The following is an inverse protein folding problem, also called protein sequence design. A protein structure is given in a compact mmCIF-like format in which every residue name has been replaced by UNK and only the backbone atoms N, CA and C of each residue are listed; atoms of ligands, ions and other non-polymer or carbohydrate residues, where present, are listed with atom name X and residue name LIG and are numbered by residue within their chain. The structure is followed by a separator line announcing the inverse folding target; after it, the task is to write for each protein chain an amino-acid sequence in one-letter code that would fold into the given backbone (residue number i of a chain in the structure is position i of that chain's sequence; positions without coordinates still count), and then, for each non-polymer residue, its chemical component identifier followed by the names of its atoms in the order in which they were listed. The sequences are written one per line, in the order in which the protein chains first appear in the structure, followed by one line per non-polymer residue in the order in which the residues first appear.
data_IF_530041743386
#
_entry.id   IF_530041743386
#
_cell.length_a   1.000
_cell.length_b   1.000
_cell.length_c   1.000
_cell.angle_alpha   90.00
_cell.angle_beta   90.00
_cell.angle_gamma   90.00
#
_symmetry.space_group_name_H-M   'P 1'
#
loop_
_entity.id
_entity.type
_entity.pdbx_description
1 polymer ?
#
# COMPACT_ATOMS: atom_id res chain seq x y z
N UNK A 1 -0.94 13.74 14.26
CA UNK A 1 -0.31 12.75 14.79
C UNK A 1 -0.62 11.69 13.95
N UNK A 2 0.49 10.61 13.71
CA UNK A 2 -0.06 9.39 12.81
C UNK A 2 -0.73 8.21 13.56
N UNK A 3 -1.63 7.79 12.82
CA UNK A 3 -2.44 6.37 14.02
C UNK A 3 -1.50 5.79 14.64
N UNK A 4 -1.60 5.22 15.44
CA UNK A 4 -0.19 3.89 15.68
C UNK A 4 -1.03 2.27 15.50
N UNK A 5 0.13 1.66 15.24
CA UNK A 5 -0.24 0.31 14.70
C UNK A 5 -1.26 -0.49 15.89
N UNK A 6 -1.61 -0.51 17.15
CA UNK A 6 -2.24 -0.65 17.74
C UNK A 6 -4.15 -0.27 17.51
N UNK A 7 -4.05 1.27 17.47
CA UNK A 7 -5.26 1.79 16.96
C UNK A 7 -5.38 1.18 15.75
N UNK A 8 -4.85 1.49 14.58
CA UNK A 8 -4.91 1.07 13.73
C UNK A 8 -5.41 -0.73 13.15
N UNK A 9 -5.15 -1.43 14.13
CA UNK A 9 -5.54 -2.88 14.65
C UNK A 9 -6.93 -2.78 14.93
N UNK A 10 -7.10 -2.17 16.31
CA UNK A 10 -8.52 -1.96 16.67
C UNK A 10 -9.43 -1.66 15.57
N UNK A 11 -9.22 -0.50 14.85
CA UNK A 11 -10.04 -0.24 13.76
C UNK A 11 -10.66 -1.00 12.82
N UNK A 12 -9.25 -2.04 12.69
CA UNK A 12 -9.62 -3.08 11.36
C UNK A 12 -10.56 -4.05 12.16
N UNK A 13 -9.88 -4.70 13.24
CA UNK A 13 -10.60 -5.82 14.26
C UNK A 13 -12.32 -5.17 14.03
N UNK A 14 -12.64 -4.02 14.41
CA UNK A 14 -13.85 -3.73 14.59
C UNK A 14 -14.82 -3.58 13.03
N UNK A 15 -13.91 -3.13 12.09
CA UNK A 15 -14.64 -3.07 10.65
C UNK A 15 -14.82 -4.47 10.13
N UNK A 16 -13.89 -5.64 10.73
CA UNK A 16 -13.54 -7.05 10.11
C UNK A 16 -14.70 -8.07 11.11
N UNK A 17 -15.33 -7.52 12.10
CA UNK A 17 -16.04 -8.30 12.91
C UNK A 17 -15.49 -9.76 13.52
N UNK A 18 -13.99 -9.16 14.20
CA UNK A 18 -12.93 -9.96 14.43
C UNK A 18 -12.48 -9.73 15.84
N UNK A 19 -11.71 -10.16 16.38
CA UNK A 19 -10.72 -10.10 17.32
C UNK A 19 -9.09 -9.71 17.02
N UNK A 20 -8.88 -8.64 17.83
CA UNK A 20 -7.62 -8.31 17.33
C UNK A 20 -6.30 -8.67 17.04
N UNK A 21 -6.36 -9.87 18.08
CA UNK A 21 -5.05 -11.02 17.56
C UNK A 21 -4.84 -11.75 16.60
N UNK A 22 -6.32 -11.65 15.70
CA UNK A 22 -6.52 -12.13 14.41
C UNK A 22 -6.59 -11.31 13.44
N UNK A 23 -6.61 -10.04 13.50
CA UNK A 23 -6.53 -9.03 12.91
C UNK A 23 -4.76 -9.00 12.84
N UNK A 24 -4.40 -8.96 13.99
CA UNK A 24 -3.04 -8.83 14.19
C UNK A 24 -2.12 -9.84 13.10
N UNK A 25 -2.64 -11.03 13.10
CA UNK A 25 -1.69 -11.77 12.12
C UNK A 25 -1.99 -11.39 10.60
N UNK A 26 -3.05 -10.87 10.60
CA UNK A 26 -3.74 -10.15 8.87
C UNK A 26 -2.91 -9.53 8.47
N UNK A 27 -2.26 -8.64 9.75
CA UNK A 27 -1.78 -7.07 9.16
C UNK A 27 -0.44 -7.11 9.03
N UNK A 28 -0.11 -8.50 9.93
CA UNK A 28 1.46 -9.03 9.77
C UNK A 28 1.98 -9.75 8.37
N UNK A 29 0.91 -10.67 8.38
CA UNK A 29 1.14 -11.55 7.02
C UNK A 29 0.99 -10.67 5.71
N UNK A 30 0.10 -9.98 5.51
CA UNK A 30 0.12 -8.83 4.50
C UNK A 30 1.10 -7.68 4.48
N UNK A 31 1.75 -6.99 5.51
CA UNK A 31 3.21 -6.74 5.27
C UNK A 31 4.21 -7.17 5.06
N UNK A 32 4.10 -8.97 5.23
CA UNK A 32 5.66 -9.47 5.32
C UNK A 32 4.82 -9.97 3.81
N UNK A 33 4.58 -10.05 3.32
CA UNK A 33 3.73 -10.56 1.51
C UNK A 33 4.42 -9.29 1.16
N UNK A 34 3.67 -8.25 0.93
CA UNK A 34 4.64 -6.96 0.41
C UNK A 34 5.97 -7.01 0.31
N UNK A 35 6.68 -7.04 1.72
CA UNK A 35 8.07 -7.33 1.85
C UNK A 35 8.74 -8.27 0.61
N UNK A 36 8.35 -9.31 0.72
CA UNK A 36 8.74 -10.67 0.03
C UNK A 36 8.41 -10.36 -1.44
N UNK A 37 7.35 -9.98 -1.87
CA UNK A 37 6.97 -9.38 -3.57
C UNK A 37 8.43 -8.26 -3.90
N UNK A 38 8.51 -7.43 -3.25
CA UNK A 38 9.42 -6.35 -3.54
C UNK A 38 10.98 -7.09 -3.38
N UNK A 39 10.99 -7.24 -2.36
CA UNK A 39 12.37 -8.82 -2.28
C UNK A 39 12.65 -9.70 -4.33
N UNK A 40 11.77 -9.61 -4.85
CA UNK A 40 12.20 -10.18 -6.44
C UNK A 40 11.84 -9.28 -6.98
N UNK A 41 12.31 -8.31 -6.94
CA UNK A 41 11.96 -6.39 -7.91
C UNK A 41 10.91 -6.50 -8.25
N UNK A 42 9.58 -7.51 -7.76
CA UNK A 42 8.26 -7.51 -8.51
C UNK A 42 7.17 -6.03 -7.52
N UNK A 43 6.19 -5.63 -8.34
CA UNK A 43 5.57 -4.52 -8.01
C UNK A 43 4.07 -5.53 -7.61
N UNK A 44 3.00 -5.05 -6.77
CA UNK A 44 2.06 -5.36 -6.65
C UNK A 44 0.88 -4.17 -6.82
N UNK A 45 -0.12 -4.36 -7.39
CA UNK A 45 -1.56 -3.33 -7.42
C UNK A 45 -2.44 -4.02 -6.24
N UNK A 46 -2.99 -2.86 -5.60
CA UNK A 46 -4.11 -3.39 -4.67
C UNK A 46 -5.32 -2.27 -5.21
N UNK A 47 -6.01 -3.15 -5.70
CA UNK A 47 -7.50 -2.35 -5.96
C UNK A 47 -8.05 -1.26 -5.05
N UNK A 48 -8.04 -0.31 -4.98
CA UNK A 48 -8.59 0.72 -3.80
C UNK A 48 -7.36 1.29 -3.14
N UNK A 49 -6.24 0.51 -3.18
CA UNK A 49 -5.26 1.53 -2.63
C UNK A 49 -3.94 2.23 -3.24
N UNK A 50 -3.71 1.41 -4.62
CA UNK A 50 -2.43 2.04 -4.78
C UNK A 50 -1.63 0.88 -5.68
N UNK A 51 -0.86 1.12 -6.84
CA UNK A 51 0.49 0.10 -7.06
C UNK A 51 1.79 0.65 -6.48
N UNK A 52 2.48 -0.85 -5.77
CA UNK A 52 3.56 -0.53 -5.60
C UNK A 52 4.81 -1.05 -6.50
N UNK A 53 5.56 0.06 -6.80
CA UNK A 53 6.41 -0.27 -7.99
C UNK A 53 7.78 -0.61 -7.78
N UNK A 54 8.62 -1.67 -7.87
CA UNK A 54 10.01 -1.99 -7.77
C UNK A 54 10.67 -1.82 -9.33
N UNK A 55 11.74 -1.32 -9.46
CA UNK A 55 12.36 -1.41 -11.16
C UNK A 55 14.05 -1.10 -10.36
N UNK A 56 14.89 -1.39 -11.04
CA UNK A 56 15.95 -1.55 -11.15
C UNK A 56 16.48 -0.14 -12.12
N UNK A 57 17.38 1.20 -11.37
CA UNK A 57 18.32 1.58 -12.62
C UNK A 57 19.77 1.39 -12.37
N UNK A 58 20.19 2.35 -13.26
CA UNK A 58 21.63 1.58 -13.31
C UNK A 58 22.38 1.87 -11.76
N UNK A 59 23.17 0.28 -12.72
CA UNK A 59 24.29 -0.08 -11.50
C UNK A 59 23.10 -1.05 -10.33
N UNK A 60 22.14 -1.59 -10.66
CA UNK A 60 21.58 -2.11 -9.90
C UNK A 60 20.62 -1.63 -8.64
N UNK A 61 20.47 -0.30 -8.41
CA UNK A 61 20.40 0.58 -7.77
C UNK A 61 18.37 0.15 -7.89
N UNK A 62 17.74 -0.28 -6.71
CA UNK A 62 17.02 -0.78 -6.73
C UNK A 62 15.78 0.53 -6.35
N UNK A 63 14.53 0.70 -6.91
CA UNK A 63 13.85 2.38 -7.09
C UNK A 63 12.27 1.52 -6.63
N UNK A 64 12.13 1.96 -5.90
CA UNK A 64 10.67 1.82 -4.82
C UNK A 64 9.55 3.24 -5.23
N UNK A 65 8.59 2.85 -5.88
CA UNK A 65 7.37 4.03 -6.05
C UNK A 65 6.22 3.28 -5.81
N UNK A 66 5.28 4.26 -4.75
CA UNK A 66 4.20 3.97 -4.47
C UNK A 66 3.32 4.87 -5.82
N UNK A 67 2.24 4.26 -5.99
CA UNK A 67 1.18 5.26 -6.91
C UNK A 67 0.21 5.04 -6.47
N UNK A 68 -0.93 5.97 -6.00
CA UNK A 68 -1.96 6.01 -5.38
C UNK A 68 -3.10 5.55 -6.09
N UNK A 69 -4.44 5.16 -5.75
CA UNK A 69 -5.23 5.15 -6.22
C UNK A 69 -6.23 6.16 -6.84
N UNK A 70 -6.44 6.13 -7.63
CA UNK A 70 -7.60 7.43 -7.74
C UNK A 70 -8.55 7.78 -6.90
N UNK A 71 -9.11 6.91 -6.16
CA UNK A 71 -9.80 7.24 -4.94
C UNK A 71 -9.11 8.13 -3.89
N UNK A 72 -7.75 8.08 -3.93
CA UNK A 72 -7.12 8.59 -2.92
C UNK A 72 -6.57 9.94 -3.09
N UNK A 73 -5.95 9.68 -4.39
CA UNK A 73 -5.70 11.09 -5.18
C UNK A 73 -6.84 12.33 -5.00
N UNK A 74 -7.80 11.73 -5.48
CA UNK A 74 -8.83 12.74 -5.47
C UNK A 74 -9.48 13.13 -3.71
N UNK A 75 -9.12 12.35 -3.09
CA UNK A 75 -9.45 12.59 -1.73
C UNK A 75 -8.46 13.69 -1.08
N UNK A 76 -7.09 13.71 -1.82
CA UNK A 76 -5.88 13.96 -1.49
C UNK A 76 -5.73 15.50 -2.08
N UNK A 77 -7.10 16.09 -3.34
CA UNK A 77 -6.79 17.01 -4.04
C UNK A 77 -5.90 17.17 -4.87
N UNK A 78 -5.32 15.74 -5.11
CA UNK A 78 -4.67 15.63 -6.11
C UNK A 78 -4.71 16.20 -7.52
N UNK A 79 -5.24 17.18 -8.45
CA UNK A 79 -5.73 17.69 -9.62
C UNK A 79 -4.88 16.16 -10.63
N UNK A 80 -5.51 15.54 -11.24
CA UNK A 80 -5.54 14.98 -12.65
C UNK A 80 -4.74 16.12 -13.47
N UNK A 81 -3.56 16.61 -13.33
CA UNK A 81 -2.63 17.07 -14.09
C UNK A 81 -2.51 16.50 -15.72
N UNK A 82 -2.85 15.02 -15.20
CA UNK A 82 -2.78 14.08 -16.82
C UNK A 82 -3.51 14.45 -18.06
N UNK A 83 -2.84 15.28 -19.23
CA UNK A 83 -3.53 15.41 -19.84
C UNK A 83 -2.57 14.83 -20.83
N UNK A 84 -3.30 13.08 -21.09
CA UNK A 84 -2.99 12.66 -21.87
C UNK A 84 -3.98 12.02 -22.75
N UNK A 85 -3.78 12.73 -24.22
CA UNK A 85 -4.50 12.81 -25.21
C UNK A 85 -4.72 11.04 -25.46
N UNK A 86 -6.40 10.34 -25.42
CA UNK A 86 -6.25 8.97 -26.02
C UNK A 86 -6.04 8.87 -27.23
#
# INVERSE_FOLDING_TARGET
MPITKKEFIKQLAEKMETNEKETEKWVEAYTQTLIDIFKTGEGVTITGLGGFHVSYGYGKTMKFKFNPSQKIKKMMGWSSTFKGDV
#
